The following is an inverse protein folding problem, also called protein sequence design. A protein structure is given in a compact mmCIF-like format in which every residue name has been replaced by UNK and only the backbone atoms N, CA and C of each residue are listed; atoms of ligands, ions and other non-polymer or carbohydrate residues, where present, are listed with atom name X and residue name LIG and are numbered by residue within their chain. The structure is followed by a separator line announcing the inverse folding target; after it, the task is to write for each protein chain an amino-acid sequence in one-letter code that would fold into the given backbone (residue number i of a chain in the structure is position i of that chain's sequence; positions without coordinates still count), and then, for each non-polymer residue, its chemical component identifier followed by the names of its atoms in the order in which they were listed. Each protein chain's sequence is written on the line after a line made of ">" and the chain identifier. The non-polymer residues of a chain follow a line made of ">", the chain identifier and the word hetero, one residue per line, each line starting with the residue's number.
data_IF_709883763529
#
_entry.id   IF_709883763529
#
_cell.length_a   1.000
_cell.length_b   1.000
_cell.length_c   1.000
_cell.angle_alpha   90.00
_cell.angle_beta   90.00
_cell.angle_gamma   90.00
#
_symmetry.space_group_name_H-M   'P 1'
#
loop_
_entity.id
_entity.type
_entity.pdbx_description
1 polymer ?
#
# COMPACT_ATOMS: atom_id res chain seq x y z
N UNK A 1 -31.94 11.67 41.66
CA UNK A 1 -31.01 12.34 41.82
C UNK A 1 -29.72 12.00 42.16
N UNK A 2 -29.14 11.02 43.10
CA UNK A 2 -27.77 10.74 43.27
C UNK A 2 -27.26 10.35 42.35
N UNK A 3 -27.94 9.05 41.05
CA UNK A 3 -27.96 8.57 40.32
C UNK A 3 -27.38 9.43 38.55
N UNK A 4 -28.02 11.07 38.79
CA UNK A 4 -28.19 11.80 37.73
C UNK A 4 -26.81 13.04 37.94
N UNK A 5 -26.31 13.02 39.35
CA UNK A 5 -24.92 13.46 39.65
C UNK A 5 -23.80 12.84 39.28
N UNK A 6 -23.80 11.73 39.59
CA UNK A 6 -22.78 10.25 39.13
C UNK A 6 -22.61 10.02 38.00
N UNK A 7 -23.03 10.33 37.42
CA UNK A 7 -23.55 10.47 35.33
C UNK A 7 -22.48 11.27 35.22
N UNK A 8 -23.28 12.38 35.54
CA UNK A 8 -22.51 13.94 35.15
C UNK A 8 -20.59 14.04 35.15
N UNK A 9 -20.51 13.80 36.78
CA UNK A 9 -18.96 13.48 37.09
C UNK A 9 -17.96 12.57 36.63
N UNK A 10 -18.60 11.33 36.17
CA UNK A 10 -17.97 10.45 35.81
C UNK A 10 -17.78 10.96 34.22
N UNK A 11 -18.59 11.30 33.37
CA UNK A 11 -18.49 12.07 31.74
C UNK A 11 -17.94 12.86 31.80
N UNK A 12 -17.35 14.05 33.55
CA UNK A 12 -16.65 14.89 33.47
C UNK A 12 -14.84 14.45 33.48
N UNK A 13 -14.93 13.01 34.44
CA UNK A 13 -13.54 12.41 34.49
C UNK A 13 -13.34 11.78 33.03
N UNK A 14 -13.86 11.16 32.47
CA UNK A 14 -13.50 10.33 30.92
C UNK A 14 -13.19 11.84 29.78
N UNK A 15 -14.18 13.06 29.81
CA UNK A 15 -13.35 13.88 29.15
C UNK A 15 -11.74 14.36 29.69
N UNK A 16 -11.52 14.38 30.93
CA UNK A 16 -10.07 14.72 31.34
C UNK A 16 -9.27 13.50 31.06
N UNK A 17 -9.39 12.67 31.07
CA UNK A 17 -8.69 11.51 30.88
C UNK A 17 -8.06 11.42 28.94
N UNK A 18 -9.58 11.76 28.46
CA UNK A 18 -9.10 11.80 27.26
C UNK A 18 -8.24 13.18 27.15
N UNK A 19 -8.63 14.06 27.54
CA UNK A 19 -7.40 15.64 27.37
C UNK A 19 -6.45 15.16 27.67
N UNK A 20 -6.04 14.58 28.53
CA UNK A 20 -4.69 13.66 28.90
C UNK A 20 -3.67 12.90 27.63
N UNK A 21 -4.90 12.15 27.02
CA UNK A 21 -4.37 11.53 26.12
C UNK A 21 -3.44 12.03 25.13
N UNK A 22 -4.61 13.33 24.67
CA UNK A 22 -4.24 14.05 23.43
C UNK A 22 -3.40 15.38 24.18
N UNK A 23 -2.54 15.21 25.39
CA UNK A 23 -2.00 16.48 25.96
C UNK A 23 -0.93 17.06 24.99
N UNK A 24 0.29 15.94 24.40
CA UNK A 24 0.76 16.04 23.74
C UNK A 24 0.54 16.12 22.03
N UNK A 25 -0.42 15.76 21.57
CA UNK A 25 -1.23 15.96 20.13
C UNK A 25 -1.04 17.33 19.39
N UNK A 26 -0.67 17.68 18.44
CA UNK A 26 -0.98 18.53 17.79
C UNK A 26 -2.10 19.32 17.54
N UNK A 27 -2.11 20.67 17.64
CA UNK A 27 -3.41 21.68 17.84
C UNK A 27 -4.05 21.30 16.58
N UNK A 28 -4.02 20.38 15.57
CA UNK A 28 -4.44 20.75 14.54
C UNK A 28 -6.45 20.25 14.29
N UNK A 29 -7.41 21.18 13.83
CA UNK A 29 -8.35 20.57 13.25
C UNK A 29 -8.75 19.16 13.31
N UNK A 30 -7.93 18.06 12.56
CA UNK A 30 -8.11 16.53 12.74
C UNK A 30 -7.63 16.11 13.94
N UNK A 31 -6.83 16.52 14.72
CA UNK A 31 -6.79 15.64 15.80
C UNK A 31 -7.98 15.98 17.24
N UNK A 32 -8.56 17.82 16.66
CA UNK A 32 -9.83 17.69 17.46
C UNK A 32 -10.84 16.96 17.07
N UNK A 33 -11.00 16.32 15.90
CA UNK A 33 -12.33 15.76 15.46
C UNK A 33 -11.78 14.26 16.09
N UNK A 34 -10.65 14.08 15.88
CA UNK A 34 -10.13 12.37 16.62
C UNK A 34 -10.32 12.44 17.50
N UNK A 35 -10.00 13.44 18.73
CA UNK A 35 -10.05 13.58 20.29
C UNK A 35 -11.64 13.42 20.46
N UNK A 36 -12.75 13.87 19.72
CA UNK A 36 -14.00 13.89 20.09
C UNK A 36 -14.61 12.64 20.03
N UNK A 37 -14.42 12.11 18.77
CA UNK A 37 -14.38 10.99 18.00
C UNK A 37 -14.06 9.38 19.26
N UNK A 38 -13.37 9.61 19.76
CA UNK A 38 -12.83 8.69 21.06
C UNK A 38 -13.48 8.91 21.91
N UNK A 39 -13.44 10.04 22.72
CA UNK A 39 -14.38 10.75 23.74
C UNK A 39 -15.89 10.39 23.23
N UNK A 40 -16.44 10.11 22.24
CA UNK A 40 -17.78 9.98 22.24
C UNK A 40 -17.69 8.62 22.01
N UNK A 41 -16.83 7.50 21.49
CA UNK A 41 -16.96 6.07 21.52
C UNK A 41 -17.03 5.92 23.02
N UNK A 42 -15.37 6.33 23.90
CA UNK A 42 -15.89 5.62 25.32
C UNK A 42 -17.08 6.03 26.10
N UNK A 43 -17.68 6.99 25.71
CA UNK A 43 -18.90 7.79 26.60
C UNK A 43 -19.98 6.52 26.13
N UNK A 44 -20.01 6.06 25.10
CA UNK A 44 -21.33 5.06 24.43
C UNK A 44 -20.52 3.68 25.00
N UNK A 45 -19.68 3.13 24.90
CA UNK A 45 -19.17 2.25 25.98
C UNK A 45 -19.42 2.16 27.34
N UNK A 46 -19.18 3.08 27.99
CA UNK A 46 -19.44 3.73 29.27
C UNK A 46 -20.83 3.11 29.31
N UNK A 47 -21.39 3.73 28.85
CA UNK A 47 -23.13 4.07 29.22
C UNK A 47 -23.67 2.47 28.73
N UNK A 48 -23.10 1.41 27.78
CA UNK A 48 -23.28 0.41 27.33
C UNK A 48 -22.99 -0.70 28.73
N UNK A 49 -21.77 -0.27 29.43
CA UNK A 49 -21.60 -1.02 30.66
C UNK A 49 -21.92 -0.70 31.74
N UNK A 50 -23.22 0.45 31.61
CA UNK A 50 -24.32 0.77 33.06
C UNK A 50 -25.25 0.19 32.91
N UNK A 51 -25.80 0.26 31.63
CA UNK A 51 -26.89 -0.46 31.44
C UNK A 51 -26.82 -1.98 31.08
N UNK A 52 -25.47 -2.75 31.65
CA UNK A 52 -25.29 -4.09 31.02
C UNK A 52 -25.36 -4.10 32.69
N UNK A 53 -25.31 -3.43 33.71
CA UNK A 53 -25.53 -3.74 35.05
C UNK A 53 -23.95 -3.12 35.98
N UNK A 54 -23.09 -2.70 34.79
CA UNK A 54 -21.69 -2.90 35.70
C UNK A 54 -21.69 -2.01 36.77
N UNK A 55 -20.51 -1.94 37.49
CA UNK A 55 -20.78 -0.74 38.54
C UNK A 55 -20.27 0.57 38.06
N UNK A 56 -20.42 1.63 38.62
CA UNK A 56 -19.68 3.42 37.63
C UNK A 56 -18.02 2.60 38.01
N UNK A 57 -17.32 2.29 38.90
CA UNK A 57 -15.83 2.39 38.36
C UNK A 57 -15.45 0.98 38.38
N UNK A 58 -16.33 -0.26 37.76
CA UNK A 58 -15.61 -1.35 36.79
C UNK A 58 -16.04 -0.91 35.38
N UNK A 59 -17.39 -0.23 34.96
CA UNK A 59 -17.15 0.41 33.47
C UNK A 59 -15.71 1.59 33.22
N UNK A 60 -15.43 2.32 34.40
CA UNK A 60 -14.52 2.83 34.11
C UNK A 60 -13.33 2.01 33.90
N UNK A 61 -13.11 1.31 34.82
CA UNK A 61 -11.79 0.90 34.38
C UNK A 61 -11.44 0.07 32.92
N UNK A 62 -12.78 -0.57 32.61
CA UNK A 62 -13.00 -1.61 31.63
C UNK A 62 -12.65 0.17 30.08
N UNK A 63 -13.54 1.02 30.10
CA UNK A 63 -13.62 1.39 29.33
C UNK A 63 -11.82 2.64 29.16
N UNK A 64 -10.92 2.55 30.56
CA UNK A 64 -9.75 2.82 30.16
C UNK A 64 -8.52 2.07 29.70
N UNK A 65 -8.98 0.73 30.06
CA UNK A 65 -8.29 -0.30 29.35
C UNK A 65 -8.55 -0.16 27.95
N UNK A 66 -9.66 -0.40 27.68
CA UNK A 66 -10.17 -0.40 26.14
C UNK A 66 -9.20 0.34 24.92
N UNK A 67 -9.00 1.40 25.35
CA UNK A 67 -7.79 2.24 24.47
C UNK A 67 -7.07 2.61 23.98
N UNK A 68 -6.13 1.33 24.69
CA UNK A 68 -5.26 0.58 24.04
C UNK A 68 -3.97 1.18 23.90
N UNK A 69 -3.10 1.05 22.72
CA UNK A 69 -2.07 2.52 22.59
C UNK A 69 -2.00 3.10 22.20
N UNK A 70 -2.81 4.43 22.68
CA UNK A 70 -2.80 5.94 21.97
C UNK A 70 -2.18 6.54 21.22
N UNK A 71 -1.01 5.94 21.69
CA UNK A 71 0.29 6.84 20.67
C UNK A 71 0.33 6.04 19.68
N UNK A 72 0.02 4.79 19.32
CA UNK A 72 -0.39 4.49 17.50
C UNK A 72 -1.32 5.01 17.03
N UNK A 73 -2.32 5.28 17.84
CA UNK A 73 -3.41 6.31 17.41
C UNK A 73 -3.26 7.53 16.79
N UNK A 74 -2.39 8.48 17.39
CA UNK A 74 -2.20 9.84 17.41
C UNK A 74 -1.20 9.67 16.37
N UNK A 75 0.06 8.95 16.46
CA UNK A 75 1.00 8.34 15.57
C UNK A 75 0.71 8.57 13.81
N UNK A 76 -0.72 7.44 14.14
CA UNK A 76 -1.39 7.17 12.88
C UNK A 76 -2.09 8.42 11.77
N UNK A 77 -2.83 8.99 13.38
CA UNK A 77 -3.66 9.96 12.76
C UNK A 77 -2.60 11.35 12.38
N UNK A 78 -1.40 11.51 13.12
CA UNK A 78 -0.64 12.89 12.92
C UNK A 78 0.54 12.11 12.00
N UNK A 79 0.70 10.95 11.41
CA UNK A 79 1.58 10.78 9.81
C UNK A 79 1.26 11.81 8.88
N UNK A 80 2.02 12.65 8.24
CA UNK A 80 1.31 13.20 7.07
C UNK A 80 1.51 12.19 5.95
N UNK A 81 2.01 11.02 6.14
CA UNK A 81 2.46 10.06 5.61
C UNK A 81 1.23 8.71 5.97
N UNK A 82 0.49 9.42 6.97
CA UNK A 82 -0.60 7.76 7.12
C UNK A 82 -1.66 7.64 5.81
N UNK A 83 -1.62 7.15 5.45
CA UNK A 83 -1.99 6.43 3.63
C UNK A 83 -2.88 5.94 4.12
N UNK A 84 -3.67 6.06 3.49
CA UNK A 84 -5.71 5.35 3.44
C UNK A 84 -5.16 4.01 2.84
N UNK A 85 -5.03 3.12 3.54
CA UNK A 85 -4.94 1.80 3.38
C UNK A 85 -6.21 1.39 2.21
N UNK A 86 -5.43 0.22 1.49
CA UNK A 86 -6.12 0.20 0.25
C UNK A 86 -7.55 -0.35 0.27
N UNK A 87 -8.47 0.74 -0.52
CA UNK A 87 -9.66 0.19 -0.19
C UNK A 87 -10.03 -1.46 -0.36
N UNK A 88 -11.28 -1.66 0.87
CA UNK A 88 -11.50 -2.89 0.24
C UNK A 88 -12.06 -3.54 -0.99
N UNK A 89 -12.42 -2.36 -1.45
CA UNK A 89 -12.58 -3.02 -2.93
C UNK A 89 -11.64 -3.13 -4.10
N UNK A 90 -10.52 -2.23 -3.73
CA UNK A 90 -9.24 -2.30 -4.52
C UNK A 90 -8.81 -3.42 -4.44
N UNK A 91 -8.58 -3.94 -2.94
CA UNK A 91 -7.80 -5.07 -2.48
C UNK A 91 -8.39 -6.35 -3.03
N UNK A 92 -9.50 -6.47 -2.86
CA UNK A 92 -10.25 -7.56 -4.14
C UNK A 92 -9.80 -7.51 -5.54
N UNK A 93 -10.07 -6.14 -5.85
CA UNK A 93 -9.73 -6.21 -7.93
C UNK A 93 -8.24 -6.37 -7.99
N UNK A 94 -7.49 -6.00 -6.63
CA UNK A 94 -5.76 -6.27 -6.60
C UNK A 94 -5.44 -7.62 -6.52
N UNK A 95 -6.04 -8.41 -5.45
CA UNK A 95 -5.69 -9.99 -5.36
C UNK A 95 -6.20 -10.73 -7.01
N UNK A 96 -7.67 -10.29 -7.22
CA UNK A 96 -8.47 -10.70 -8.91
C UNK A 96 -7.11 -10.71 -9.89
N UNK A 97 -6.32 -9.28 -10.66
CA UNK A 97 -5.67 -9.59 -11.76
C UNK A 97 -4.39 -10.39 -11.20
N UNK A 98 -3.85 -10.54 -9.87
CA UNK A 98 -2.72 -11.34 -9.76
C UNK A 98 -3.02 -12.61 -10.26
N UNK A 99 -4.02 -12.82 -9.47
CA UNK A 99 -4.69 -14.54 -9.51
C UNK A 99 -4.60 -14.90 -10.98
N UNK A 100 -5.22 -14.23 -11.80
CA UNK A 100 -5.46 -14.29 -13.39
C UNK A 100 -3.95 -14.74 -13.80
N UNK A 101 -3.28 -14.12 -13.93
CA UNK A 101 -2.00 -13.93 -13.81
C UNK A 101 -1.17 -15.21 -13.55
N UNK A 102 -1.18 -15.37 -12.63
CA UNK A 102 -0.44 -16.75 -12.05
C UNK A 102 -1.39 -18.16 -12.77
N UNK A 103 -2.17 -17.43 -12.96
CA UNK A 103 -3.38 -19.12 -13.70
C UNK A 103 -3.13 -18.70 -14.76
N UNK A 104 -2.65 -17.94 -15.40
CA UNK A 104 -2.11 -17.84 -16.51
C UNK A 104 -0.85 -18.30 -17.42
N UNK A 105 0.14 -17.90 -16.35
CA UNK A 105 1.60 -18.76 -16.14
C UNK A 105 1.05 -20.46 -15.84
N UNK A 106 0.25 -20.59 -14.88
CA UNK A 106 0.67 -22.09 -14.69
C UNK A 106 -0.28 -23.31 -16.29
N UNK A 107 -1.05 -22.17 -16.56
CA UNK A 107 -2.26 -23.09 -18.11
C UNK A 107 -0.85 -22.57 -18.95
N UNK A 108 -0.15 -21.93 -19.12
CA UNK A 108 1.29 -22.08 -20.12
C UNK A 108 2.12 -23.40 -20.52
N UNK A 109 2.26 -23.97 -19.63
CA UNK A 109 2.88 -25.17 -19.77
C UNK A 109 1.78 -26.28 -20.23
N UNK A 110 1.07 -26.40 -20.69
CA UNK A 110 -0.11 -26.98 -20.91
C UNK A 110 -0.22 -26.99 -22.72
N UNK A 111 -0.19 -26.21 -23.22
CA UNK A 111 0.53 -25.74 -25.02
C UNK A 111 1.18 -26.48 -25.46
N UNK A 112 2.45 -26.82 -24.75
CA UNK A 112 3.45 -27.31 -25.22
C UNK A 112 3.57 -28.79 -25.30
N UNK A 113 2.66 -29.84 -23.79
CA UNK A 113 2.62 -30.61 -23.74
C UNK A 113 1.28 -31.48 -24.66
N UNK A 114 0.33 -30.51 -24.76
CA UNK A 114 -0.78 -30.95 -25.77
C UNK A 114 -0.58 -31.08 -27.07
N UNK A 115 0.23 -29.81 -27.68
CA UNK A 115 0.85 -29.48 -29.19
C UNK A 115 2.02 -30.48 -29.40
N UNK A 116 2.62 -30.43 -28.35
CA UNK A 116 4.27 -31.37 -28.65
C UNK A 116 3.47 -33.14 -28.78
N UNK A 117 2.35 -33.58 -27.95
CA UNK A 117 2.17 -35.07 -28.42
C UNK A 117 1.36 -35.14 -30.06
N UNK A 118 0.93 -33.84 -30.74
CA UNK A 118 0.65 -34.14 -31.80
C UNK A 118 1.81 -33.78 -32.94
N UNK A 119 3.09 -33.80 -32.13
CA UNK A 119 4.66 -33.71 -32.99
C UNK A 119 4.34 -32.13 -33.59
N UNK A 120 3.38 -31.49 -33.04
CA UNK A 120 3.53 -29.82 -33.04
C UNK A 120 4.11 -28.90 -32.18
N UNK A 121 5.14 -29.38 -31.65
CA UNK A 121 6.16 -28.74 -30.70
C UNK A 121 6.32 -27.15 -30.66
N UNK A 122 6.84 -27.14 -31.61
CA UNK A 122 6.97 -25.32 -31.99
C UNK A 122 5.67 -24.41 -32.03
N UNK A 123 4.95 -25.23 -32.51
CA UNK A 123 3.48 -24.41 -32.32
C UNK A 123 2.84 -24.39 -31.04
N UNK A 124 3.71 -25.45 -30.47
CA UNK A 124 3.16 -25.40 -28.65
C UNK A 124 4.25 -24.20 -27.79
N UNK A 125 5.30 -24.07 -28.33
CA UNK A 125 6.15 -23.67 -27.53
C UNK A 125 5.78 -21.89 -28.37
N UNK A 126 5.67 -21.69 -29.09
CA UNK A 126 4.99 -20.34 -29.69
C UNK A 126 3.65 -19.81 -28.91
N UNK A 127 2.67 -20.84 -28.79
CA UNK A 127 1.39 -20.36 -27.71
C UNK A 127 1.73 -20.00 -26.08
N UNK A 128 2.97 -20.63 -25.93
CA UNK A 128 3.67 -21.19 -24.77
C UNK A 128 4.00 -19.33 -24.27
N UNK A 129 4.50 -18.94 -25.36
CA UNK A 129 4.97 -17.39 -25.33
C UNK A 129 4.32 -16.44 -25.59
N UNK A 130 3.99 -16.73 -26.10
CA UNK A 130 2.75 -15.34 -26.45
C UNK A 130 1.36 -15.30 -24.44
N UNK A 131 1.47 -16.46 -24.75
CA UNK A 131 0.70 -16.74 -22.86
C UNK A 131 1.37 -15.98 -21.94
N UNK A 132 2.94 -16.27 -21.81
CA UNK A 132 3.74 -15.92 -20.78
C UNK A 132 3.65 -13.84 -21.07
N UNK A 133 3.64 -13.69 -22.56
CA UNK A 133 4.21 -12.45 -22.80
C UNK A 133 2.46 -11.34 -22.09
N UNK A 134 1.68 -11.99 -22.54
CA UNK A 134 0.45 -11.36 -22.14
C UNK A 134 -0.13 -11.37 -20.15
N UNK A 135 0.45 -12.56 -20.28
CA UNK A 135 0.37 -12.46 -18.11
C UNK A 135 1.73 -11.16 -17.93
N UNK A 136 2.48 -11.29 -18.17
CA UNK A 136 3.66 -10.79 -18.08
C UNK A 136 3.28 -8.59 -18.24
N UNK A 137 2.55 -9.27 -19.47
CA UNK A 137 1.95 -7.52 -19.97
C UNK A 137 1.08 -7.24 -18.91
N UNK A 138 -0.46 -7.96 -18.39
CA UNK A 138 -1.43 -7.97 -17.24
C UNK A 138 -0.35 -6.76 -15.77
N UNK A 139 0.44 -7.59 -15.93
CA UNK A 139 1.36 -7.44 -14.11
C UNK A 139 2.08 -6.13 -14.61
N UNK A 140 3.10 -5.86 -15.41
CA UNK A 140 3.47 -4.81 -15.86
C UNK A 140 2.59 -3.66 -16.08
N UNK A 141 1.88 -3.55 -16.65
CA UNK A 141 0.81 -2.51 -16.95
C UNK A 141 0.40 -2.04 -15.98
N UNK A 142 -0.50 -2.93 -14.66
CA UNK A 142 -0.50 -2.71 -13.93
C UNK A 142 0.34 -2.46 -12.10
N UNK A 143 1.75 -2.60 -12.61
CA UNK A 143 2.92 -2.41 -11.76
C UNK A 143 3.38 -1.18 -11.88
N UNK A 144 2.80 -0.75 -14.00
CA UNK A 144 3.42 1.04 -14.49
C UNK A 144 1.87 1.69 -13.42
N UNK A 145 0.86 1.47 -13.89
CA UNK A 145 -0.17 1.86 -13.14
C UNK A 145 -0.26 2.36 -11.25
N UNK A 146 0.87 2.18 -10.57
CA UNK A 146 1.57 2.94 -9.53
C UNK A 146 1.66 4.20 -9.92
N UNK A 147 0.93 5.46 -10.08
CA UNK A 147 1.49 6.63 -9.43
C UNK A 147 1.73 6.61 -7.83
N UNK A 148 2.86 6.59 -7.76
CA UNK A 148 3.10 7.21 -6.09
C UNK A 148 2.20 7.71 -6.12
N UNK A 149 1.54 7.36 -5.14
CA UNK A 149 0.30 8.35 -3.92
C UNK A 149 0.23 9.06 -4.70
N UNK A 150 -1.12 9.33 -5.11
CA UNK A 150 -1.95 10.43 -5.13
C UNK A 150 -2.62 10.74 -3.64
N UNK A 151 -1.94 11.48 -3.25
CA UNK A 151 -2.08 12.37 -2.08
C UNK A 151 -3.78 12.78 -2.07
N UNK A 152 -4.50 12.38 -1.66
CA UNK A 152 -6.05 13.02 -1.56
C UNK A 152 -5.25 14.52 -1.01
N UNK A 153 -5.79 15.61 -1.08
CA UNK A 153 -5.36 17.05 -0.48
C UNK A 153 -5.97 17.18 0.63
N UNK A 154 -5.18 17.01 1.47
CA UNK A 154 -4.91 16.82 2.92
C UNK A 154 -5.14 18.81 3.21
N UNK A 155 -6.06 19.27 3.71
CA UNK A 155 -6.86 20.56 3.99
C UNK A 155 -5.32 21.26 3.89
N UNK A 156 -6.06 22.58 3.25
CA UNK A 156 -5.21 24.02 3.00
C UNK A 156 -4.56 24.90 3.95
N UNK A 157 -4.45 24.17 5.44
CA UNK A 157 -3.79 25.28 6.04
C UNK A 157 -2.66 24.26 7.04
N UNK A 158 -1.71 23.09 6.31
CA UNK A 158 -0.80 22.92 6.72
C UNK A 158 0.58 23.45 5.75
N UNK A 159 1.08 24.60 5.98
CA UNK A 159 2.50 25.17 5.65
C UNK A 159 2.86 24.75 4.07
N UNK A 160 3.20 25.96 3.59
CA UNK A 160 3.71 25.79 1.63
C UNK A 160 5.04 25.41 2.38
N UNK A 161 6.07 25.08 3.21
CA UNK A 161 7.52 24.87 3.52
C UNK A 161 7.41 23.34 3.05
N UNK A 162 6.21 22.42 3.46
CA UNK A 162 6.23 21.11 3.75
C UNK A 162 5.90 20.48 2.00
N UNK A 163 5.23 21.63 1.28
CA UNK A 163 4.95 21.31 -0.49
C UNK A 163 6.53 21.44 -0.84
N UNK A 164 7.36 22.47 -0.93
CA UNK A 164 8.38 22.36 -1.29
C UNK A 164 9.50 21.44 -1.06
N UNK A 165 9.68 20.31 0.23
CA UNK A 165 10.94 19.52 -0.10
C UNK A 165 10.16 18.61 -0.54
N UNK A 166 8.71 18.02 -0.28
CA UNK A 166 8.36 17.09 -1.26
C UNK A 166 7.95 17.16 -2.92
N UNK A 167 8.07 18.37 -3.00
CA UNK A 167 7.84 18.78 -4.73
C UNK A 167 9.26 18.36 -5.22
N UNK A 168 10.50 18.75 -4.52
CA UNK A 168 11.54 18.76 -4.56
C UNK A 168 12.09 17.23 -5.01
N UNK A 169 11.78 16.64 -3.83
CA UNK A 169 12.34 15.26 -3.85
C UNK A 169 11.29 14.41 -4.27
N UNK A 170 10.40 14.46 -4.71
CA UNK A 170 9.39 13.51 -5.61
C UNK A 170 9.69 13.81 -6.98
N UNK A 171 9.94 15.18 -7.29
CA UNK A 171 10.38 15.23 -8.85
C UNK A 171 11.68 14.72 -9.25
N UNK A 172 12.50 14.40 -8.62
CA UNK A 172 14.43 13.80 -7.90
C UNK A 172 13.63 11.80 -8.62
N UNK A 173 12.86 11.38 -7.04
CA UNK A 173 12.73 9.85 -7.18
C UNK A 173 12.06 9.79 -8.63
N UNK A 174 10.50 11.23 -9.26
CA UNK A 174 10.10 10.08 -10.19
C UNK A 174 10.96 10.22 -11.71
N UNK A 175 11.76 10.75 -11.69
CA UNK A 175 12.88 11.12 -12.90
C UNK A 175 13.50 9.30 -12.66
N UNK A 176 14.28 9.22 -11.84
CA UNK A 176 14.87 8.24 -11.70
C UNK A 176 13.99 6.91 -11.71
N UNK A 177 13.08 6.94 -11.19
CA UNK A 177 11.57 5.69 -11.25
C UNK A 177 11.46 5.46 -12.73
N UNK A 178 11.04 6.49 -13.48
CA UNK A 178 11.04 6.23 -14.75
C UNK A 178 11.61 5.51 -15.71
N UNK A 179 12.77 5.97 -15.63
CA UNK A 179 14.27 5.25 -16.31
C UNK A 179 14.48 3.33 -16.06
N UNK A 180 14.74 3.33 -14.93
CA UNK A 180 14.57 1.85 -14.17
C UNK A 180 13.49 0.80 -14.62
N UNK A 181 12.10 1.82 -14.55
CA UNK A 181 10.96 0.95 -14.87
C UNK A 181 11.12 0.36 -16.26
N UNK A 182 11.83 1.12 -17.33
CA UNK A 182 11.64 0.71 -18.58
C UNK A 182 12.81 -0.23 -19.15
N UNK A 183 13.77 -0.18 -18.59
CA UNK A 183 15.42 -0.95 -18.95
C UNK A 183 15.14 -2.10 -18.94
N UNK A 184 14.80 -2.70 -17.91
CA UNK A 184 14.76 -4.22 -17.93
C UNK A 184 13.50 -4.69 -18.97
N UNK A 185 12.42 -4.47 -19.23
CA UNK A 185 11.54 -5.18 -20.34
C UNK A 185 12.21 -4.46 -21.55
N UNK A 186 12.98 -3.83 -21.68
CA UNK A 186 13.50 -3.61 -23.19
C UNK A 186 14.85 -4.81 -23.45
N UNK A 187 15.63 -4.89 -22.47
CA UNK A 187 16.73 -5.66 -22.20
C UNK A 187 16.25 -7.67 -22.57
N UNK A 188 15.37 -7.58 -21.64
CA UNK A 188 14.70 -9.00 -22.56
C UNK A 188 13.88 -9.18 -23.66
N UNK A 189 13.30 -8.17 -24.26
CA UNK A 189 12.81 -8.28 -25.30
C UNK A 189 14.36 -8.40 -26.25
N UNK A 190 15.46 -7.11 -26.01
CA UNK A 190 16.50 -7.41 -26.69
C UNK A 190 17.37 -9.00 -26.92
N UNK A 191 17.14 -9.55 -25.98
CA UNK A 191 17.58 -10.72 -25.36
C UNK A 191 17.05 -11.75 -26.23
N UNK A 192 15.66 -11.58 -26.64
CA UNK A 192 14.56 -12.97 -26.95
C UNK A 192 14.74 -12.48 -28.08
N UNK A 193 14.92 -11.28 -28.81
CA UNK A 193 15.28 -11.23 -30.75
C UNK A 193 16.54 -11.73 -30.89
N UNK A 194 17.52 -11.33 -30.27
CA UNK A 194 18.95 -12.17 -30.75
C UNK A 194 18.74 -13.45 -30.46
N UNK A 195 18.55 -13.87 -29.30
CA UNK A 195 18.47 -15.10 -29.37
C UNK A 195 17.67 -16.29 -29.45
N UNK A 196 16.54 -15.52 -30.51
CA UNK A 196 15.99 -16.63 -31.28
C UNK A 196 16.77 -16.68 -32.63
N UNK A 197 17.42 -15.52 -33.22
CA UNK A 197 17.42 -15.71 -34.32
C UNK A 197 18.82 -15.93 -34.59
N UNK A 198 19.81 -15.82 -33.42
CA UNK A 198 21.19 -16.79 -33.80
C UNK A 198 21.10 -18.29 -32.64
N UNK A 199 19.86 -18.71 -32.32
CA UNK A 199 19.97 -20.26 -32.19
C UNK A 199 21.05 -20.46 -30.57
N UNK A 200 22.05 -19.00 -30.31
CA UNK A 200 22.65 -19.34 -28.99
C UNK A 200 22.77 -18.87 -27.94
N UNK A 201 21.55 -19.38 -27.50
CA UNK A 201 21.05 -19.03 -25.87
C UNK A 201 22.45 -19.51 -25.02
N UNK A 202 23.20 -20.01 -25.58
CA UNK A 202 24.53 -20.56 -24.33
C UNK A 202 25.38 -18.97 -24.15
N UNK A 203 25.26 -18.14 -25.05
CA UNK A 203 26.34 -17.21 -25.66
C UNK A 203 25.18 -15.78 -25.03
N UNK A 204 24.05 -15.51 -25.48
CA UNK A 204 22.96 -14.27 -25.42
C UNK A 204 22.62 -14.31 -24.07
N UNK A 205 23.10 -14.87 -22.71
CA UNK A 205 22.62 -14.63 -21.32
C UNK A 205 23.66 -13.36 -21.14
N UNK A 206 24.81 -13.22 -21.82
CA UNK A 206 26.12 -12.06 -21.47
C UNK A 206 25.13 -11.16 -21.89
N UNK A 207 23.71 -10.39 -22.39
CA UNK A 207 23.39 -9.45 -22.46
C UNK A 207 22.74 -8.81 -21.17
N UNK A 208 22.39 -9.21 -20.41
CA UNK A 208 21.92 -9.51 -19.00
C UNK A 208 22.92 -8.89 -17.69
N UNK A 209 24.53 -9.46 -17.99
CA UNK A 209 25.66 -8.59 -17.33
C UNK A 209 25.74 -7.26 -17.92
N UNK A 210 25.48 -6.82 -19.50
CA UNK A 210 25.46 -5.59 -20.31
C UNK A 210 24.30 -4.72 -19.46
N UNK A 211 23.53 -5.26 -19.31
CA UNK A 211 22.00 -4.40 -19.38
C UNK A 211 22.05 -3.90 -17.83
N UNK A 212 22.94 -5.15 -16.73
CA UNK A 212 22.59 -4.46 -15.26
C UNK A 212 23.95 -3.83 -15.22
N UNK A 213 25.06 -3.16 -16.05
CA UNK A 213 26.33 -2.74 -15.96
C UNK A 213 25.83 -0.96 -16.58
N UNK A 214 25.16 -1.43 -17.49
CA UNK A 214 24.16 -0.02 -18.36
C UNK A 214 23.20 0.71 -17.25
N UNK A 215 22.58 -0.07 -16.68
CA UNK A 215 21.91 0.39 -15.34
C UNK A 215 22.60 1.05 -14.42
N UNK A 216 24.12 0.64 -14.03
CA UNK A 216 24.67 1.10 -12.88
C UNK A 216 25.68 2.22 -13.12
N UNK A 217 25.64 2.66 -14.63
CA UNK A 217 26.05 3.53 -14.97
C UNK A 217 25.24 4.78 -14.96
N UNK A 218 24.18 4.02 -15.49
CA UNK A 218 23.01 5.67 -15.86
C UNK A 218 22.95 5.91 -14.36
N UNK A 219 22.66 5.23 -13.67
CA UNK A 219 22.29 5.75 -11.86
C UNK A 219 23.35 6.65 -11.47
N UNK A 220 24.52 6.10 -12.16
CA UNK A 220 25.89 7.01 -11.61
C UNK A 220 25.92 8.17 -11.98
N UNK A 221 25.21 8.26 -13.54
CA UNK A 221 25.27 9.81 -14.05
C UNK A 221 24.28 10.92 -13.88
N UNK A 222 23.22 9.52 -13.68
CA UNK A 222 21.95 10.87 -12.62
C UNK A 222 22.23 11.36 -11.17
N UNK A 223 22.91 10.67 -10.32
CA UNK A 223 23.18 10.57 -9.07
C UNK A 223 23.92 12.52 -9.27
#
# INVERSE_FOLDING_TARGET
>A
MKRYLEGIIMEENLRQYVERLFADAPKTRKMLELREEIFMNLKEKYNDLRENGASEEEAYEIVKSSIGDVDELISSANDPYAVPGPSEKERRQRAGLTAVAVMLYILAPVFIIVLGSMNQQILGLTFMFILIAVATGLLVYRSSLRPGYRYEKVDDSMVEEFKQWHVENKQKKEKENAYVGAIWPIIVAVYFIISFTTGAWRITWVIFIIGAAIQQIIKAALK
#
